data_IF_154813041307
#
_entry.id   IF_154813041307
#
_cell.length_a   1.000
_cell.length_b   1.000
_cell.length_c   1.000
_cell.angle_alpha   90.00
_cell.angle_beta   90.00
_cell.angle_gamma   90.00
#
_symmetry.space_group_name_H-M   'P 1'
#
loop_
_entity.id
_entity.type
_entity.pdbx_description
1 polymer ?
#
# COMPACT_ATOMS: atom_id res chain seq x y z
N UNK A 1 16.67 -23.88 -19.18
CA UNK A 1 16.08 -24.15 -17.85
C UNK A 1 15.47 -22.91 -17.57
N UNK A 2 14.37 -22.83 -17.67
CA UNK A 2 13.52 -21.94 -16.90
C UNK A 2 13.11 -21.82 -15.42
N UNK A 3 13.79 -21.24 -14.49
CA UNK A 3 13.39 -21.48 -13.18
C UNK A 3 12.39 -20.47 -12.75
N UNK A 4 11.28 -21.39 -12.61
CA UNK A 4 10.36 -20.60 -12.05
C UNK A 4 10.57 -19.84 -11.23
N UNK A 5 10.56 -18.68 -11.13
CA UNK A 5 11.06 -17.35 -10.16
C UNK A 5 9.98 -17.44 -9.85
N UNK A 6 9.71 -17.00 -7.99
CA UNK A 6 9.06 -17.35 -6.92
C UNK A 6 8.02 -16.14 -6.94
N UNK A 7 6.58 -15.51 -7.54
CA UNK A 7 5.99 -14.31 -6.71
C UNK A 7 5.89 -14.84 -5.41
N UNK A 8 5.98 -13.89 -4.60
CA UNK A 8 6.12 -13.88 -3.11
C UNK A 8 4.97 -13.34 -2.73
N UNK A 9 3.77 -14.20 -2.77
CA UNK A 9 2.58 -13.79 -2.22
C UNK A 9 2.18 -14.10 -0.54
N UNK A 10 2.48 -12.51 -0.27
CA UNK A 10 2.37 -12.26 1.32
C UNK A 10 0.72 -13.39 2.16
N UNK A 11 1.15 -14.49 2.55
CA UNK A 11 -0.53 -14.96 3.15
C UNK A 11 -0.75 -13.95 3.82
N UNK A 12 -2.34 -13.37 3.37
CA UNK A 12 -3.44 -12.96 4.69
C UNK A 12 -3.31 -13.45 6.05
N UNK A 13 -3.13 -13.12 6.92
CA UNK A 13 -3.20 -13.62 8.05
C UNK A 13 -5.13 -13.61 8.27
N UNK A 14 -5.84 -14.70 7.88
CA UNK A 14 -7.34 -14.90 7.63
C UNK A 14 -7.60 -15.06 9.32
N UNK A 15 -8.05 -14.09 9.90
CA UNK A 15 -9.14 -13.97 11.27
C UNK A 15 -10.43 -14.69 10.99
N UNK A 16 -10.80 -16.10 10.72
CA UNK A 16 -11.92 -16.80 10.17
C UNK A 16 -12.80 -16.46 11.60
N UNK A 17 -13.59 -15.42 11.39
CA UNK A 17 -14.77 -14.83 11.69
C UNK A 17 -15.95 -16.36 11.50
N UNK A 18 -16.05 -17.17 12.01
CA UNK A 18 -17.47 -18.17 12.25
C UNK A 18 -18.41 -17.44 11.88
N UNK A 19 -19.07 -17.04 10.69
CA UNK A 19 -20.56 -16.44 10.76
C UNK A 19 -21.58 -17.60 10.65
N UNK A 20 -22.24 -18.04 11.33
CA UNK A 20 -23.40 -18.88 11.98
C UNK A 20 -24.50 -18.27 11.47
N UNK A 21 -24.98 -19.23 10.09
CA UNK A 21 -26.37 -18.01 9.62
C UNK A 21 -27.51 -18.50 10.49
N UNK A 22 -28.14 -17.12 11.13
CA UNK A 22 -30.01 -17.77 11.78
C UNK A 22 -30.57 -16.63 10.43
N UNK A 23 -31.58 -17.03 10.36
CA UNK A 23 -32.53 -15.95 9.65
C UNK A 23 -33.32 -15.60 10.03
N UNK A 24 -33.17 -14.22 10.25
CA UNK A 24 -34.49 -13.68 10.82
C UNK A 24 -34.06 -11.74 10.26
N UNK A 25 -34.53 -11.54 9.78
CA UNK A 25 -34.84 -9.33 9.58
C UNK A 25 -34.00 -8.59 9.05
N UNK A 26 -34.26 -8.20 7.82
CA UNK A 26 -33.76 -7.36 6.74
C UNK A 26 -33.82 -6.10 8.16
N UNK A 27 -32.54 -5.91 8.36
CA UNK A 27 -31.88 -4.48 9.29
C UNK A 27 -30.88 -4.00 8.75
N UNK A 28 -30.73 -3.22 7.48
CA UNK A 28 -29.46 -2.58 6.88
C UNK A 28 -28.90 -2.01 8.40
N UNK A 29 -27.78 -2.59 8.71
CA UNK A 29 -26.52 -2.31 9.98
C UNK A 29 -25.47 -1.83 8.81
N UNK A 30 -25.55 -0.52 9.00
CA UNK A 30 -25.10 0.57 8.24
C UNK A 30 -23.20 -0.10 9.17
N UNK A 31 -22.48 -0.80 8.63
CA UNK A 31 -21.74 -0.82 8.91
C UNK A 31 -20.65 0.07 9.13
N UNK A 32 -20.36 0.70 10.01
CA UNK A 32 -19.69 1.66 10.20
C UNK A 32 -18.17 1.33 9.98
N UNK A 33 -17.29 1.55 8.89
CA UNK A 33 -16.27 1.23 9.18
C UNK A 33 -14.77 2.35 9.22
N UNK A 34 -14.37 1.81 10.49
CA UNK A 34 -13.24 2.91 11.15
C UNK A 34 -12.27 2.46 10.53
N UNK A 35 -11.63 3.86 9.32
CA UNK A 35 -10.47 4.29 8.72
C UNK A 35 -9.57 4.80 9.62
N UNK A 36 -8.65 4.47 9.58
CA UNK A 36 -7.70 5.23 10.42
C UNK A 36 -7.19 6.02 9.45
N UNK A 37 -6.85 7.92 9.78
CA UNK A 37 -6.41 8.79 8.83
C UNK A 37 -5.60 8.93 8.46
N UNK A 38 -4.41 8.32 9.62
CA UNK A 38 -2.93 8.49 9.62
C UNK A 38 -2.58 7.08 9.09
N UNK A 39 -1.89 7.30 7.83
CA UNK A 39 -1.07 6.40 6.97
C UNK A 39 -0.08 5.63 7.78
N UNK A 40 -0.48 4.12 7.46
CA UNK A 40 0.70 3.14 8.24
C UNK A 40 1.17 2.26 7.02
N UNK A 41 2.39 1.31 7.75
CA UNK A 41 3.20 0.08 6.90
C UNK A 41 4.06 1.22 6.01
N UNK A 42 3.81 0.57 4.63
CA UNK A 42 4.33 1.28 3.48
C UNK A 42 4.22 2.81 3.07
N UNK A 43 2.72 3.15 2.86
CA UNK A 43 2.05 3.99 3.07
C UNK A 43 2.87 5.45 3.84
N UNK A 44 3.28 5.13 4.90
CA UNK A 44 4.60 6.21 5.45
C UNK A 44 5.65 6.68 4.86
N UNK A 45 6.06 5.74 4.37
CA UNK A 45 7.63 5.84 3.06
C UNK A 45 7.31 6.00 1.87
N UNK A 46 6.12 6.06 1.44
CA UNK A 46 5.34 6.46 -0.12
C UNK A 46 5.38 8.34 -0.26
N UNK A 47 6.87 8.50 0.19
CA UNK A 47 7.13 9.69 -0.72
C UNK A 47 8.27 10.00 -1.48
N UNK A 48 8.33 11.46 -2.35
CA UNK A 48 8.85 11.43 -3.64
C UNK A 48 9.41 12.41 -4.04
N UNK A 49 9.99 12.88 -4.32
CA UNK A 49 10.20 14.23 -5.06
C UNK A 49 10.48 13.75 -6.52
N UNK A 50 9.36 14.71 -7.25
CA UNK A 50 8.85 14.03 -9.29
C UNK A 50 9.58 15.18 -10.10
N UNK A 51 10.27 14.32 -11.04
CA UNK A 51 10.72 15.17 -11.82
C UNK A 51 9.19 15.23 -13.26
N UNK A 52 8.62 14.26 -12.96
CA UNK A 52 7.19 14.14 -13.66
C UNK A 52 5.99 13.83 -12.78
N UNK A 53 4.89 15.06 -12.62
CA UNK A 53 4.83 16.50 -12.92
C UNK A 53 6.39 17.25 -12.48
N UNK A 54 6.88 18.36 -13.17
CA UNK A 54 8.37 19.35 -12.57
C UNK A 54 7.77 19.61 -11.33
N UNK A 55 8.83 19.61 -10.72
CA UNK A 55 8.87 20.19 -8.87
C UNK A 55 7.65 19.58 -8.37
N UNK A 56 7.21 18.18 -8.68
CA UNK A 56 5.94 17.74 -7.95
C UNK A 56 6.89 17.22 -6.54
N UNK A 57 5.61 16.66 -6.02
CA UNK A 57 5.63 15.75 -4.62
C UNK A 57 4.44 14.80 -4.53
N UNK A 58 5.04 13.43 -4.62
CA UNK A 58 4.21 12.46 -3.75
C UNK A 58 4.26 12.48 -2.67
N UNK A 59 3.25 12.52 -1.90
CA UNK A 59 3.47 12.19 -0.52
C UNK A 59 2.49 11.00 0.05
N UNK A 60 2.60 10.48 1.33
CA UNK A 60 1.61 9.37 1.97
C UNK A 60 0.16 9.88 1.61
N UNK A 61 -0.42 11.34 1.35
CA UNK A 61 -1.74 11.39 1.19
C UNK A 61 -2.72 11.06 -0.18
N UNK A 62 -1.48 11.05 -1.21
CA UNK A 62 -1.63 10.76 -2.75
C UNK A 62 -2.12 9.18 -3.17
N UNK A 63 -1.65 8.74 -1.61
CA UNK A 63 -1.72 7.50 -2.15
C UNK A 63 -2.88 6.87 -1.01
N UNK A 64 -4.00 7.51 -0.53
CA UNK A 64 -5.06 7.22 0.14
C UNK A 64 -5.94 6.97 -0.44
N UNK A 65 -6.70 5.63 -0.17
CA UNK A 65 -7.51 4.91 -0.65
C UNK A 65 -7.10 4.32 -2.20
N UNK A 66 -5.93 4.33 -1.96
CA UNK A 66 -5.48 3.78 -3.00
C UNK A 66 -4.60 2.45 -3.42
N UNK A 67 -3.80 2.33 -4.10
CA UNK A 67 -2.74 0.61 -4.59
C UNK A 67 -1.88 1.92 -5.02
N UNK A 68 -0.21 1.17 -4.52
CA UNK A 68 0.76 1.76 -5.30
C UNK A 68 1.34 0.61 -5.75
N UNK A 69 1.98 1.22 -7.23
CA UNK A 69 2.79 0.62 -7.83
C UNK A 69 4.12 0.90 -8.24
N UNK A 70 5.24 0.80 -7.21
CA UNK A 70 6.64 1.27 -7.49
C UNK A 70 7.42 0.46 -7.81
N UNK A 71 8.46 1.20 -9.01
CA UNK A 71 8.91 0.55 -9.70
C UNK A 71 10.27 1.35 -10.09
N UNK A 72 11.76 0.40 -9.83
CA UNK A 72 12.74 1.03 -9.54
C UNK A 72 13.14 0.66 -11.06
N UNK A 73 13.50 1.63 -12.03
CA UNK A 73 13.37 2.04 -13.68
C UNK A 73 15.06 2.36 -14.06
N UNK A 74 15.39 2.10 -14.93
CA UNK A 74 16.43 2.54 -15.68
C UNK A 74 16.16 2.44 -17.50
N UNK A 75 16.91 3.70 -18.31
CA UNK A 75 16.22 4.21 -19.42
C UNK A 75 17.18 2.95 -20.37
N UNK A 76 18.75 2.78 -19.66
CA UNK A 76 19.68 2.12 -20.66
C UNK A 76 19.32 0.54 -20.38
N UNK A 77 18.47 -0.05 -19.45
CA UNK A 77 18.02 -1.39 -19.47
C UNK A 77 17.74 -2.16 -20.25
N UNK A 78 17.71 -3.47 -20.67
CA UNK A 78 16.79 -4.70 -21.23
C UNK A 78 15.50 -4.82 -21.65
N UNK A 79 15.19 -4.10 -19.85
CA UNK A 79 13.58 -4.07 -19.43
C UNK A 79 12.94 -2.70 -19.37
N UNK A 80 13.46 -1.63 -20.39
CA UNK A 80 13.14 -0.65 -20.51
C UNK A 80 11.73 -0.39 -21.65
N UNK A 81 11.74 -1.96 -22.09
CA UNK A 81 10.52 -1.99 -22.72
C UNK A 81 8.88 -2.19 -21.97
N UNK A 82 9.21 -2.66 -20.65
CA UNK A 82 8.32 -2.62 -19.57
C UNK A 82 7.81 -0.88 -19.17
N UNK A 83 8.50 -0.07 -19.68
CA UNK A 83 7.37 1.26 -19.26
C UNK A 83 6.19 1.65 -20.23
N UNK A 84 6.12 0.95 -21.18
CA UNK A 84 4.79 1.21 -22.28
C UNK A 84 3.88 0.03 -21.90
N UNK A 85 3.95 -0.73 -20.75
CA UNK A 85 3.24 -2.00 -20.36
C UNK A 85 3.12 -1.57 -18.79
N UNK A 86 3.67 -0.62 -18.07
CA UNK A 86 3.66 0.33 -17.08
C UNK A 86 2.43 1.11 -17.64
N UNK A 87 2.67 2.07 -18.25
CA UNK A 87 1.19 2.98 -19.15
C UNK A 87 0.05 2.55 -19.65
N UNK A 88 0.10 1.13 -19.82
CA UNK A 88 -1.40 0.83 -20.17
C UNK A 88 -1.86 0.22 -18.66
N UNK A 89 -1.43 -0.51 -18.16
CA UNK A 89 -1.99 -0.46 -16.44
C UNK A 89 -2.08 1.00 -15.90
N UNK A 90 -1.20 2.15 -16.14
CA UNK A 90 -1.77 3.39 -15.63
C UNK A 90 -3.05 3.90 -16.35
N UNK A 91 -3.18 3.70 -17.61
CA UNK A 91 -3.91 4.40 -17.97
C UNK A 91 -5.24 2.99 -17.93
N UNK A 92 -5.79 1.82 -17.63
CA UNK A 92 -6.75 0.69 -17.57
C UNK A 92 -6.83 1.27 -15.98
N UNK A 93 -6.30 1.51 -15.05
CA UNK A 93 -6.48 1.07 -13.62
C UNK A 93 -6.33 2.74 -12.76
N UNK A 94 -6.12 3.64 -13.36
CA UNK A 94 -5.53 4.79 -12.57
C UNK A 94 -7.02 5.21 -12.30
N UNK A 95 -7.67 5.27 -12.82
CA UNK A 95 -9.25 5.86 -12.59
C UNK A 95 -10.03 4.97 -11.22
N UNK A 96 -9.30 3.73 -11.25
CA UNK A 96 -9.76 2.93 -9.84
C UNK A 96 -8.90 2.58 -9.21
N UNK A 97 -7.85 3.93 -8.94
CA UNK A 97 -7.32 4.02 -7.40
C UNK A 97 -6.02 3.23 -7.65
N UNK A 98 -5.19 2.72 -8.99
CA UNK A 98 -3.53 2.42 -9.04
C UNK A 98 -2.73 3.94 -9.39
N UNK A 99 -2.03 4.05 -8.42
CA UNK A 99 -0.96 4.94 -8.87
C UNK A 99 0.41 4.04 -8.98
N UNK A 100 0.73 3.92 -10.10
CA UNK A 100 2.44 3.77 -10.90
C UNK A 100 3.52 4.91 -10.48
N UNK A 101 4.13 4.48 -10.45
CA UNK A 101 5.59 5.74 -10.16
C UNK A 101 6.68 4.46 -10.30
N UNK A 102 7.24 5.43 -11.20
CA UNK A 102 8.65 5.33 -11.87
C UNK A 102 9.93 5.83 -10.49
N UNK A 103 10.98 5.02 -10.59
CA UNK A 103 11.80 5.33 -9.79
C UNK A 103 13.24 5.28 -10.70
N UNK A 104 13.95 5.99 -10.89
CA UNK A 104 14.60 6.00 -12.08
C UNK A 104 16.07 6.10 -10.97
N UNK A 105 17.01 5.10 -11.24
CA UNK A 105 18.02 4.60 -10.24
C UNK A 105 19.38 4.22 -11.01
N UNK A 106 20.53 4.64 -10.99
CA UNK A 106 21.29 4.14 -11.48
C UNK A 106 22.37 3.03 -10.72
N UNK A 107 21.87 2.72 -9.64
CA UNK A 107 22.42 1.51 -8.42
C UNK A 107 22.55 0.43 -9.04
N UNK A 108 22.08 -0.02 -10.70
CA UNK A 108 22.63 -1.34 -11.47
C UNK A 108 22.71 -1.14 -12.46
N UNK A 109 24.16 -1.68 -12.44
CA UNK A 109 25.17 -1.69 -13.52
C UNK A 109 24.96 -0.32 -14.48
N UNK A 110 25.02 0.71 -13.77
CA UNK A 110 25.05 2.19 -14.00
C UNK A 110 24.17 2.53 -15.15
N UNK A 111 22.77 2.01 -15.53
CA UNK A 111 21.97 2.20 -16.26
C UNK A 111 21.00 3.18 -16.99
N UNK A 112 21.70 3.92 -15.51
CA UNK A 112 20.51 5.30 -15.54
C UNK A 112 21.43 6.37 -15.93
N UNK A 113 22.39 6.89 -15.89
CA UNK A 113 23.44 7.63 -16.25
C UNK A 113 23.08 9.22 -16.30
N UNK A 114 22.07 9.20 -17.19
CA UNK A 114 21.16 10.86 -17.60
C UNK A 114 20.72 11.48 -16.69
N UNK A 115 20.87 13.38 -16.68
CA UNK A 115 20.28 13.97 -16.40
C UNK A 115 18.54 14.03 -16.34
N UNK A 116 18.27 14.68 -15.61
CA UNK A 116 16.65 15.05 -15.70
C UNK A 116 16.17 14.95 -16.76
N UNK A 117 16.63 16.41 -17.93
CA UNK A 117 16.18 15.99 -19.44
C UNK A 117 16.37 14.97 -19.92
N UNK A 118 17.26 13.63 -19.77
CA UNK A 118 17.51 13.07 -20.58
C UNK A 118 16.38 11.64 -20.11
N UNK A 119 16.43 11.46 -18.74
CA UNK A 119 15.40 10.97 -18.35
C UNK A 119 13.90 10.71 -18.93
N UNK A 120 13.71 12.29 -18.81
CA UNK A 120 12.20 12.56 -19.24
C UNK A 120 12.24 12.26 -20.86
N UNK A 121 13.02 12.75 -21.70
CA UNK A 121 13.14 12.19 -23.25
C UNK A 121 12.72 10.56 -23.09
N UNK A 122 13.81 10.22 -22.58
CA UNK A 122 13.92 8.48 -22.65
C UNK A 122 12.48 7.62 -22.67
N UNK A 123 12.33 8.63 -20.90
CA UNK A 123 10.38 8.11 -20.77
C UNK A 123 9.40 8.21 -21.64
N UNK A 124 9.42 9.76 -22.39
CA UNK A 124 8.39 9.93 -22.90
C UNK A 124 8.59 9.16 -24.72
N UNK A 125 9.58 8.40 -24.93
CA UNK A 125 9.56 7.69 -26.18
C UNK A 125 8.91 6.81 -25.68
N UNK A 126 8.82 6.35 -24.70
CA UNK A 126 8.09 5.27 -24.25
C UNK A 126 6.23 5.28 -24.07
N UNK A 127 6.32 6.63 -24.29
CA UNK A 127 4.60 7.19 -23.72
C UNK A 127 4.23 7.37 -21.89
N UNK A 128 5.15 7.45 -21.34
CA UNK A 128 4.58 7.72 -19.82
C UNK A 128 4.40 8.87 -19.44
N UNK A 129 3.40 9.18 -19.02
CA UNK A 129 2.44 10.42 -18.17
C UNK A 129 2.18 9.66 -17.10
N UNK A 130 2.53 9.13 -16.30
CA UNK A 130 2.13 8.63 -14.31
C UNK A 130 3.74 9.10 -13.87
N UNK A 131 3.78 9.28 -12.93
CA UNK A 131 4.79 9.96 -11.90
C UNK A 131 6.07 9.57 -12.15
N UNK A 132 6.98 9.96 -11.98
CA UNK A 132 8.83 10.02 -12.22
C UNK A 132 9.18 10.59 -11.06
N UNK A 133 9.63 9.44 -10.33
CA UNK A 133 10.17 10.46 -9.32
C UNK A 133 11.77 10.75 -9.49
N UNK A 134 12.41 11.50 -8.97
CA UNK A 134 13.82 12.19 -8.78
C UNK A 134 14.74 10.81 -9.00
N UNK A 135 15.35 10.94 -9.65
CA UNK A 135 16.92 9.96 -9.73
C UNK A 135 16.93 9.50 -8.65
N UNK A 136 17.00 7.85 -8.19
CA UNK A 136 17.26 8.23 -6.35
C UNK A 136 17.98 7.00 -5.89
N UNK A 137 18.73 6.42 -5.15
CA UNK A 137 19.53 5.70 -4.70
C UNK A 137 18.58 4.38 -4.01
N UNK A 138 18.10 3.00 -4.49
CA UNK A 138 17.26 2.47 -4.45
C UNK A 138 17.90 0.68 -3.61
N UNK A 139 19.81 1.05 -3.77
CA UNK A 139 20.01 0.20 -2.49
C UNK A 139 21.21 0.96 -1.52
N UNK A 140 21.40 -0.31 -0.81
CA UNK A 140 22.69 0.14 0.56
C UNK A 140 22.00 1.33 1.28
N UNK A 141 23.04 1.90 1.97
CA UNK A 141 23.21 3.06 3.09
C UNK A 141 22.63 4.44 2.55
N UNK A 142 22.39 4.42 1.37
CA UNK A 142 21.78 5.57 0.58
C UNK A 142 20.30 5.34 -0.11
N UNK A 143 20.41 4.04 0.09
CA UNK A 143 18.47 3.54 -0.18
C UNK A 143 17.37 5.04 -0.15
N UNK A 144 16.27 4.70 -0.50
CA UNK A 144 15.08 5.66 0.12
C UNK A 144 14.71 4.80 0.92
N UNK A 145 13.95 5.33 1.68
CA UNK A 145 13.22 5.21 3.01
C UNK A 145 12.00 3.96 3.08
N UNK A 146 10.96 4.25 1.69
CA UNK A 146 10.28 2.96 0.66
C UNK A 146 11.20 1.31 0.89
N UNK A 147 12.96 1.56 0.30
CA UNK A 147 13.59 0.35 -0.34
C UNK A 147 13.75 -0.02 1.10
N UNK A 148 14.49 0.91 1.68
CA UNK A 148 15.17 0.45 3.39
C UNK A 148 14.02 -0.50 3.73
N UNK A 149 13.06 0.41 3.96
CA UNK A 149 12.00 -0.49 4.89
C UNK A 149 11.39 -1.92 4.23
N UNK A 150 11.33 -2.18 2.60
CA UNK A 150 11.36 -3.31 2.16
C UNK A 150 12.26 -4.15 2.61
N UNK A 151 13.66 -4.11 2.77
CA UNK A 151 14.74 -4.43 3.47
C UNK A 151 15.02 -4.82 4.56
N UNK A 152 14.33 -4.39 4.97
CA UNK A 152 14.29 -4.25 6.74
C UNK A 152 13.22 -5.12 7.39
N UNK A 153 11.93 -4.85 6.83
CA UNK A 153 11.10 -5.66 6.82
C UNK A 153 10.71 -7.26 6.47
N UNK A 154 11.58 -7.89 5.13
CA UNK A 154 11.88 -8.69 4.71
C UNK A 154 12.78 -9.11 4.53
N UNK A 155 14.02 -8.70 3.78
CA UNK A 155 15.08 -9.31 3.45
C UNK A 155 15.85 -8.03 2.25
N UNK A 156 17.14 -8.15 2.38
CA UNK A 156 17.65 -7.32 0.66
C UNK A 156 17.10 -8.46 -0.57
N UNK A 157 16.86 -9.38 -0.59
CA UNK A 157 16.62 -10.41 -1.25
C UNK A 157 15.16 -9.86 -2.17
N UNK A 158 14.48 -9.33 -1.24
CA UNK A 158 12.95 -9.05 -1.67
C UNK A 158 13.21 -7.62 -2.16
N UNK A 159 14.00 -6.89 -1.18
CA UNK A 159 14.32 -5.40 -1.98
C UNK A 159 14.94 -5.20 -3.33
N UNK A 160 14.38 -4.16 -3.88
CA UNK A 160 15.40 -4.33 -5.37
C UNK A 160 16.89 -4.82 -5.27
N UNK A 161 16.68 -5.99 -6.08
CA UNK A 161 17.57 -6.52 -6.75
C UNK A 161 18.34 -7.00 -7.76
N UNK A 162 17.56 -5.77 -9.04
CA UNK A 162 18.13 -5.45 -10.21
C UNK A 162 16.78 -4.82 -10.60
N UNK A 163 17.20 -3.71 -11.85
CA UNK A 163 16.09 -2.58 -12.35
C UNK A 163 15.12 -3.21 -12.92
N UNK A 164 13.62 -2.91 -12.53
CA UNK A 164 12.37 -3.12 -12.84
C UNK A 164 11.72 -4.39 -12.35
N UNK A 165 12.48 -4.27 -10.75
CA UNK A 165 11.77 -5.15 -9.73
C UNK A 165 10.57 -4.11 -9.54
N UNK A 166 8.99 -4.65 -8.97
CA UNK A 166 7.82 -3.83 -8.81
C UNK A 166 7.17 -4.27 -7.50
N UNK A 167 6.91 -3.28 -6.82
CA UNK A 167 6.23 -2.96 -5.64
C UNK A 167 5.01 -2.94 -5.67
N UNK A 168 4.25 -4.39 -5.33
CA UNK A 168 2.36 -3.58 -5.38
C UNK A 168 2.36 -3.48 -3.65
N UNK A 169 1.90 -2.35 -3.05
CA UNK A 169 1.43 -1.80 -1.92
C UNK A 169 -0.04 -1.57 -1.92
N UNK A 170 -0.81 -2.14 -1.05
CA UNK A 170 -2.33 -1.85 -1.29
C UNK A 170 -2.59 -0.27 -0.28
N UNK A 171 -4.25 -0.12 -0.07
CA UNK A 171 -4.29 1.07 0.73
C UNK A 171 -4.25 1.04 1.83
N UNK A 172 -3.79 0.12 2.55
CA UNK A 172 -3.43 -0.21 4.41
C UNK A 172 -2.13 0.15 4.72
N UNK A 173 -1.07 0.16 3.09
CA UNK A 173 0.08 0.02 3.47
C UNK A 173 1.14 -1.21 3.66
N UNK A 174 0.40 -2.31 3.44
CA UNK A 174 0.77 -3.66 3.13
C UNK A 174 1.43 -3.83 1.91
N UNK A 175 2.52 -4.47 2.16
CA UNK A 175 2.98 -4.87 0.63
C UNK A 175 2.21 -6.39 -0.08
N UNK A 176 1.68 -5.93 -0.81
CA UNK A 176 0.72 -7.26 -1.24
C UNK A 176 1.83 -7.82 -2.37
N UNK A 177 2.25 -7.53 -3.46
CA UNK A 177 3.29 -8.29 -4.04
C UNK A 177 4.65 -8.18 -4.46
N UNK A 178 5.46 -8.80 -4.60
CA UNK A 178 6.86 -8.53 -5.42
C UNK A 178 6.55 -8.91 -6.53
N UNK A 179 7.04 -8.14 -7.55
CA UNK A 179 7.92 -9.24 -8.65
C UNK A 179 8.74 -8.61 -9.47
N UNK A 180 9.52 -9.34 -9.75
CA UNK A 180 10.90 -9.36 -10.05
C UNK A 180 11.09 -8.90 -11.40
N UNK A 181 12.33 -7.95 -11.80
CA UNK A 181 12.34 -7.75 -13.54
C UNK A 181 11.93 -8.30 -14.30
N UNK A 182 12.28 -9.96 -14.37
CA UNK A 182 11.68 -10.50 -15.78
C UNK A 182 10.27 -10.86 -15.83
N UNK A 183 9.60 -10.31 -14.39
CA UNK A 183 7.70 -10.81 -14.72
C UNK A 183 7.44 -9.32 -15.87
N UNK A 184 7.17 -9.31 -16.81
CA UNK A 184 6.15 -8.47 -17.85
C UNK A 184 5.15 -7.70 -17.28
N UNK A 185 4.42 -6.16 -16.68
CA UNK A 185 3.32 -5.93 -15.97
C UNK A 185 2.14 -6.41 -16.64
N UNK A 186 1.92 -6.74 -17.88
CA UNK A 186 0.58 -7.54 -18.00
C UNK A 186 0.57 -8.79 -18.02
N UNK A 187 1.10 -9.42 -17.19
CA UNK A 187 1.08 -11.34 -17.53
C UNK A 187 -0.35 -11.41 -16.30
N UNK A 188 -0.72 -12.26 -16.41
CA UNK A 188 -1.88 -12.53 -16.04
C UNK A 188 -1.87 -12.24 -14.26
N UNK A 189 -0.62 -12.88 -13.71
CA UNK A 189 -0.14 -12.83 -12.40
C UNK A 189 -0.18 -11.49 -12.08
N UNK A 190 0.34 -10.41 -12.84
CA UNK A 190 0.49 -9.04 -12.05
C UNK A 190 -0.45 -8.21 -12.16
N UNK A 191 -1.91 -8.47 -13.14
CA UNK A 191 -3.07 -8.50 -13.58
C UNK A 191 -3.90 -8.60 -12.49
N UNK A 192 -4.00 -9.70 -12.55
CA UNK A 192 -4.49 -10.63 -11.22
C UNK A 192 -4.28 -9.68 -9.29
N UNK A 193 -3.31 -9.56 -8.72
CA UNK A 193 -3.05 -8.88 -7.97
C UNK A 193 -3.74 -7.61 -7.95
N UNK A 194 -3.67 -7.02 -9.03
CA UNK A 194 -3.67 -5.52 -8.98
C UNK A 194 -5.17 -5.61 -9.18
N UNK A 195 -6.07 -6.45 -9.81
CA UNK A 195 -7.26 -6.70 -9.82
C UNK A 195 -7.72 -6.39 -8.19
N UNK A 196 -7.34 -7.65 -7.77
CA UNK A 196 -7.39 -7.96 -6.15
C UNK A 196 -7.61 -6.74 -5.43
N UNK A 197 -6.33 -6.02 -5.18
CA UNK A 197 -5.98 -4.92 -4.41
C UNK A 197 -6.68 -3.62 -4.37
N UNK A 198 -7.39 -3.80 -5.85
CA UNK A 198 -8.42 -2.88 -6.31
C UNK A 198 -9.48 -3.01 -6.25
N UNK A 199 -10.53 -4.08 -5.85
CA UNK A 199 -11.54 -4.43 -5.27
C UNK A 199 -11.56 -4.55 -3.99
N UNK A 200 -10.31 -4.98 -2.84
CA UNK A 200 -10.26 -4.31 -1.84
C UNK A 200 -10.48 -2.80 -1.47
N UNK A 201 -10.19 -2.02 -2.30
CA UNK A 201 -10.69 -0.66 -2.06
C UNK A 201 -11.81 -0.09 -0.94
N UNK A 202 -11.40 0.74 -0.39
CA UNK A 202 -12.97 1.51 0.59
C UNK A 202 -13.50 1.92 -0.73
N UNK A 203 -15.28 1.18 -1.33
CA UNK A 203 -16.05 2.01 -1.77
C UNK A 203 -17.38 3.23 -0.76
N UNK A 204 -17.21 4.23 -1.28
CA UNK A 204 -18.30 5.15 -1.35
C UNK A 204 -17.55 6.05 -0.22
N UNK A 205 -16.78 6.24 0.05
CA UNK A 205 -16.63 7.24 0.78
C UNK A 205 -16.00 8.51 0.18
N UNK A 206 -17.01 9.50 -0.13
CA UNK A 206 -16.72 10.54 -1.14
C UNK A 206 -16.24 11.67 -0.02
N UNK A 207 -15.61 12.67 -0.69
CA UNK A 207 -14.34 13.83 0.24
C UNK A 207 -14.92 14.25 0.72
N UNK A 208 -14.68 14.00 1.98
CA UNK A 208 -15.82 15.41 3.23
C UNK A 208 -16.52 14.52 4.09
N UNK A 209 -17.15 13.00 4.24
CA UNK A 209 -17.62 13.18 5.06
C UNK A 209 -17.10 12.81 6.43
N UNK A 210 -16.95 13.56 7.08
CA UNK A 210 -16.00 13.49 8.58
C UNK A 210 -16.83 12.45 9.25
N UNK A 211 -16.02 11.62 9.61
CA UNK A 211 -16.82 9.90 10.88
C UNK A 211 -17.32 10.85 12.36
N UNK A 212 -18.13 11.14 12.36
CA UNK A 212 -18.24 11.22 13.80
C UNK A 212 -18.16 10.04 14.85
N UNK A 213 -17.12 10.60 16.00
CA UNK A 213 -16.22 9.58 16.79
C UNK A 213 -18.05 9.53 18.10
N UNK A 214 -18.59 8.92 17.56
CA UNK A 214 -19.40 7.62 19.06
C UNK A 214 -18.57 7.76 20.40
N UNK A 215 -17.89 8.60 20.75
CA UNK A 215 -17.83 8.34 22.51
C UNK A 215 -19.27 7.53 23.46
N UNK A 216 -18.88 6.26 23.03
CA UNK A 216 -19.53 5.30 24.43
C UNK A 216 -19.29 5.93 25.45
N UNK A 217 -20.79 6.53 26.32
CA UNK A 217 -20.57 6.71 27.88
C UNK A 217 -20.15 5.66 28.61
N UNK A 218 -19.60 4.80 28.85
CA UNK A 218 -19.53 3.79 29.64
C UNK A 218 -20.15 4.13 31.27
N UNK A 219 -21.76 3.65 30.78
CA UNK A 219 -22.63 3.64 32.33
C UNK A 219 -22.04 2.71 32.74
N UNK A 220 -22.25 3.50 33.99
CA UNK A 220 -21.73 3.30 35.43
C UNK A 220 -22.65 2.50 36.08
N UNK A 221 -22.83 1.19 36.37
CA UNK A 221 -23.86 0.56 36.51
C UNK A 221 -24.02 0.48 38.20
N UNK A 222 -24.99 1.15 38.68
CA UNK A 222 -25.38 0.81 40.26
C UNK A 222 -25.66 -0.31 40.84
N UNK A 223 -24.99 -0.85 41.26
CA UNK A 223 -25.30 -2.00 42.32
C UNK A 223 -25.43 -1.92 43.65
N UNK A 224 -26.75 -1.71 43.93
CA UNK A 224 -27.34 -2.06 45.19
C UNK A 224 -28.06 -3.37 45.54
N UNK A 225 -27.53 -3.19 47.04
CA UNK A 225 -28.67 -4.16 47.91
C UNK A 225 -28.10 -5.90 47.69
N UNK A 226 -27.71 -6.29 48.67
CA UNK A 226 -27.87 -6.37 50.45
C UNK A 226 -28.30 -7.42 51.01
N UNK A 227 -27.41 -7.83 51.89
CA UNK A 227 -27.86 -8.60 52.95
C UNK A 227 -26.99 -9.25 54.52
N UNK A 228 -27.01 -8.85 55.48
CA UNK A 228 -26.35 -9.61 56.72
C UNK A 228 -26.92 -9.15 57.84
N UNK A 229 -28.02 -9.80 58.52
CA UNK A 229 -29.41 -9.73 59.40
C UNK A 229 -28.26 -10.12 60.86
N UNK A 230 -28.80 -8.90 61.89
CA UNK A 230 -29.40 -9.51 63.23
C UNK A 230 -27.92 -10.01 64.11
N UNK A 231 -28.10 -9.13 65.40
CA UNK A 231 -26.77 -9.44 66.67
C UNK A 231 -26.92 -8.67 67.56
N UNK A 232 -27.57 -8.39 68.17
CA UNK A 232 -27.73 -8.24 69.82
C UNK A 232 -27.45 -7.02 70.61
N UNK A 233 -28.06 -6.60 70.97
CA UNK A 233 -28.14 -5.85 72.38
C UNK A 233 -27.13 -6.21 73.67
N UNK A 234 -26.47 -6.11 74.63
CA UNK A 234 -26.18 -5.10 75.58
C UNK A 234 -25.02 -4.79 76.16
N UNK A 235 -24.82 -3.89 77.22
CA UNK A 235 -23.73 -3.44 78.03
C UNK A 235 -23.08 -2.48 78.20
N UNK A 236 -22.85 -1.63 79.17
CA UNK A 236 -22.37 -0.84 80.49
C UNK A 236 -21.66 0.57 79.36
N UNK A 237 -21.81 1.71 79.69
CA UNK A 237 -21.74 2.22 81.43
C UNK A 237 -22.88 3.99 81.15
#
# INVERSE_FOLDING_TARGET
MAASRLVLRLQRSMLLSLRIQSFAAVNQSHTTHFFSTTPRGFLNVLQFATIQPPNGQLTPQDFRFKAALVVNTASKCGHAGQLKQLQTLHEKYGEQGLVVVAVPSNDFAGQEPGNVDEILDRYKEFGVTFAIADKTPVTGDKAHAFFKKIADKYSTSVAPTWNFDKFLVDHRGDMRAVFPNDTEPLVKEVIVEIEEVLEDLPRGLEPGEELEEDYEEEDSDESDEERGDDGDKNGRY
#
